data_IF_226292437585
#
_entry.id   IF_226292437585
#
_cell.length_a   1.000
_cell.length_b   1.000
_cell.length_c   1.000
_cell.angle_alpha   90.00
_cell.angle_beta   90.00
_cell.angle_gamma   90.00
#
_symmetry.space_group_name_H-M   'P 1'
#
loop_
_entity.id
_entity.type
_entity.pdbx_description
1 polymer ?
#
# COMPACT_ATOMS: atom_id res chain seq x y z
N UNK A 1 -10.76 -18.85 9.59
CA UNK A 1 -10.81 -17.29 8.83
C UNK A 1 -11.52 -16.17 9.38
N UNK A 2 -12.54 -16.29 9.19
CA UNK A 2 -13.69 -15.55 8.99
C UNK A 2 -13.99 -15.01 10.17
N UNK A 3 -14.54 -15.67 11.56
CA UNK A 3 -14.21 -15.07 12.28
C UNK A 3 -13.66 -14.62 13.59
N UNK A 4 -12.43 -15.02 12.84
CA UNK A 4 -11.13 -13.96 13.50
C UNK A 4 -11.21 -12.34 12.68
N UNK A 5 -11.67 -12.53 11.37
CA UNK A 5 -11.80 -11.04 10.61
C UNK A 5 -12.97 -10.55 11.07
N UNK A 6 -14.15 -10.88 11.42
CA UNK A 6 -14.90 -10.13 12.00
C UNK A 6 -14.79 -9.88 13.70
N UNK A 7 -14.14 -10.71 14.14
CA UNK A 7 -13.52 -10.04 15.64
C UNK A 7 -12.62 -9.12 15.44
N UNK A 8 -11.67 -9.07 14.71
CA UNK A 8 -10.61 -7.96 14.32
C UNK A 8 -11.12 -7.10 13.65
N UNK A 9 -11.93 -6.51 12.56
CA UNK A 9 -12.66 -5.53 12.68
C UNK A 9 -13.85 -4.88 13.76
N UNK A 10 -14.45 -5.77 14.15
CA UNK A 10 -15.14 -4.80 14.65
C UNK A 10 -14.37 -4.41 16.32
N UNK A 11 -13.28 -4.71 16.99
CA UNK A 11 -12.18 -4.52 17.88
C UNK A 11 -11.30 -2.77 17.26
N UNK A 12 -11.65 -2.78 15.71
CA UNK A 12 -10.68 -1.83 15.05
C UNK A 12 -11.64 -0.72 14.92
N UNK A 13 -11.84 0.56 15.69
CA UNK A 13 -12.77 1.30 15.64
C UNK A 13 -12.89 2.15 14.24
N UNK A 14 -11.59 2.76 13.69
CA UNK A 14 -11.27 3.37 12.38
C UNK A 14 -11.57 2.56 10.88
N UNK A 15 -11.88 1.28 11.29
CA UNK A 15 -12.43 0.55 10.24
C UNK A 15 -13.72 -0.22 9.76
N UNK A 16 -14.65 -0.20 11.42
CA UNK A 16 -15.78 -0.85 11.63
C UNK A 16 -17.02 -0.34 10.64
N UNK A 17 -16.25 1.25 9.73
CA UNK A 17 -17.28 1.32 9.12
C UNK A 17 -17.67 0.64 7.48
N UNK A 18 -16.32 -0.13 7.03
CA UNK A 18 -15.57 -0.49 6.35
C UNK A 18 -16.57 -1.86 5.68
N UNK A 19 -16.68 -2.18 4.97
CA UNK A 19 -17.53 -3.34 4.22
C UNK A 19 -15.73 -4.12 3.72
N UNK A 20 -16.08 -5.42 4.73
CA UNK A 20 -14.83 -6.32 3.96
C UNK A 20 -15.37 -7.54 3.50
N UNK A 21 -15.30 -7.67 2.38
CA UNK A 21 -15.31 -8.71 1.68
C UNK A 21 -13.88 -10.12 1.85
N UNK A 22 -13.93 -11.03 2.54
CA UNK A 22 -13.00 -11.89 3.16
C UNK A 22 -12.67 -13.01 1.95
N UNK A 23 -11.72 -13.01 1.45
CA UNK A 23 -11.11 -13.73 0.27
C UNK A 23 -9.96 -14.51 1.08
N UNK A 24 -10.79 -15.87 1.68
CA UNK A 24 -9.14 -16.53 2.11
C UNK A 24 -8.66 -17.22 1.21
N UNK A 25 -8.97 -17.58 0.28
CA UNK A 25 -7.93 -18.09 -0.86
C UNK A 25 -6.47 -17.56 -1.18
N UNK A 26 -7.18 -16.36 -1.00
CA UNK A 26 -5.61 -15.74 -1.43
C UNK A 26 -4.45 -15.64 -0.12
N UNK A 27 -5.06 -15.80 1.00
CA UNK A 27 -3.96 -15.60 1.20
C UNK A 27 -3.56 -17.06 2.57
N UNK A 28 -4.16 -18.45 2.13
CA UNK A 28 -4.10 -19.67 2.75
C UNK A 28 -3.67 -20.18 1.49
N UNK A 29 -2.17 -20.70 1.79
CA UNK A 29 -1.51 -21.30 0.64
C UNK A 29 -0.46 -22.34 1.52
N UNK A 30 -1.02 -23.22 2.10
CA UNK A 30 0.10 -24.57 2.53
C UNK A 30 1.81 -24.87 1.80
N UNK A 31 1.64 -24.77 1.16
CA UNK A 31 2.84 -25.11 -0.44
C UNK A 31 3.70 -23.88 -0.28
N UNK A 32 3.52 -22.72 0.24
CA UNK A 32 4.52 -21.67 0.13
C UNK A 32 5.17 -21.03 1.59
N UNK A 33 4.16 -22.00 2.57
CA UNK A 33 4.68 -21.88 4.10
C UNK A 33 6.40 -22.78 4.01
N UNK A 34 7.54 -21.90 4.11
CA UNK A 34 8.38 -22.52 4.02
C UNK A 34 9.08 -22.85 5.66
N UNK A 35 9.28 -21.44 6.81
CA UNK A 35 9.85 -21.93 7.69
C UNK A 35 8.34 -21.95 8.97
N UNK A 36 7.75 -20.76 8.62
CA UNK A 36 6.90 -20.37 9.66
C UNK A 36 5.93 -19.31 9.04
N UNK A 37 4.69 -19.50 9.84
CA UNK A 37 3.55 -19.01 9.40
C UNK A 37 3.37 -17.27 9.58
N UNK A 38 2.32 -16.79 9.14
CA UNK A 38 2.30 -15.27 9.40
C UNK A 38 2.07 -14.88 10.99
N UNK A 39 2.27 -13.62 11.32
CA UNK A 39 2.31 -13.31 12.20
C UNK A 39 0.58 -12.63 12.45
N UNK A 40 -0.46 -13.24 13.18
CA UNK A 40 -1.48 -12.93 13.04
C UNK A 40 -2.38 -12.42 14.54
N UNK A 41 -3.44 -11.48 14.80
CA UNK A 41 -4.71 -11.70 16.17
C UNK A 41 -4.74 -13.21 16.44
N UNK A 42 -4.61 -13.09 17.58
CA UNK A 42 -5.49 -14.63 17.97
C UNK A 42 -6.86 -14.71 17.81
N UNK A 43 -7.62 -15.46 18.32
CA UNK A 43 -9.43 -15.70 18.26
C UNK A 43 -9.73 -14.87 19.49
N UNK A 44 -9.10 -14.53 20.27
CA UNK A 44 -9.28 -13.82 21.83
C UNK A 44 -9.41 -12.20 21.38
N UNK A 45 -8.60 -11.50 20.50
CA UNK A 45 -8.30 -10.27 20.11
C UNK A 45 -9.51 -9.27 20.31
N UNK A 46 -9.54 -8.41 21.28
CA UNK A 46 -10.65 -7.85 21.76
C UNK A 46 -10.05 -6.14 21.84
N UNK A 47 -10.86 -5.63 22.52
CA UNK A 47 -10.51 -4.21 22.05
C UNK A 47 -9.94 -4.08 23.91
N UNK A 48 -10.27 -5.52 25.07
CA UNK A 48 -9.64 -5.53 26.25
C UNK A 48 -7.74 -5.61 25.89
N UNK A 49 -7.76 -6.23 24.49
CA UNK A 49 -6.63 -6.53 24.33
C UNK A 49 -5.51 -5.08 24.09
N UNK A 50 -6.31 -4.17 23.35
CA UNK A 50 -5.68 -2.94 23.55
C UNK A 50 -5.85 -2.15 24.19
N UNK A 51 -6.75 -2.01 25.38
CA UNK A 51 -6.84 -1.20 26.38
C UNK A 51 -6.01 -1.58 27.77
N UNK A 52 -4.99 -0.28 28.06
CA UNK A 52 -4.32 -0.50 29.04
C UNK A 52 -2.83 -1.03 28.72
N UNK A 53 -2.95 -0.54 27.69
CA UNK A 53 -1.42 -0.93 27.14
C UNK A 53 -0.76 0.27 27.09
N UNK A 54 0.69 0.05 27.17
CA UNK A 54 1.31 1.42 26.38
C UNK A 54 1.17 1.43 24.94
N UNK A 55 1.69 2.90 24.21
CA UNK A 55 0.80 3.06 23.12
C UNK A 55 1.78 2.60 22.00
N UNK A 56 3.42 2.05 22.26
CA UNK A 56 3.78 1.35 21.02
C UNK A 56 3.34 0.01 20.82
N UNK A 57 2.93 -0.77 22.08
CA UNK A 57 2.40 -1.67 21.88
C UNK A 57 1.52 -2.11 21.30
N UNK A 58 -0.15 -1.22 21.82
CA UNK A 58 -0.78 -1.00 20.84
C UNK A 58 -0.82 -0.50 19.57
N UNK A 59 0.14 0.06 19.30
CA UNK A 59 0.61 0.65 17.80
C UNK A 59 0.82 -0.34 16.45
N UNK A 60 1.64 -1.57 17.56
CA UNK A 60 2.10 -2.83 16.65
C UNK A 60 0.76 -3.57 16.70
N UNK A 61 -0.04 -3.56 17.77
CA UNK A 61 -1.27 -4.91 17.77
C UNK A 61 -2.37 -4.55 16.47
N UNK A 62 -2.63 -3.11 16.70
CA UNK A 62 -3.31 -2.71 15.89
C UNK A 62 -2.70 -2.56 14.03
N UNK A 63 -1.21 -2.61 13.90
CA UNK A 63 -0.72 -2.73 12.83
C UNK A 63 -0.97 -4.05 11.94
N UNK A 64 -0.56 -4.78 13.10
CA UNK A 64 -0.65 -6.44 12.69
C UNK A 64 -2.04 -6.70 12.65
N UNK A 65 -2.95 -6.27 13.43
CA UNK A 65 -4.61 -6.43 12.75
C UNK A 65 -5.31 -5.94 11.58
N UNK A 66 -4.53 -4.55 11.37
CA UNK A 66 -4.88 -3.83 10.03
C UNK A 66 -4.69 -4.44 8.82
N UNK A 67 -2.95 -4.98 9.01
CA UNK A 67 -2.39 -5.95 8.10
C UNK A 67 -3.31 -7.10 7.42
N UNK A 68 -3.72 -8.29 8.82
CA UNK A 68 -4.45 -9.18 8.34
C UNK A 68 -6.00 -8.55 7.53
N UNK A 69 -6.42 -7.58 7.48
CA UNK A 69 -8.15 -6.76 7.34
C UNK A 69 -7.52 -6.72 6.01
N UNK A 70 -6.19 -6.38 5.40
CA UNK A 70 -6.00 -5.49 4.27
C UNK A 70 -5.59 -6.84 3.16
N UNK A 71 -5.07 -8.08 3.79
CA UNK A 71 -4.53 -9.05 3.04
C UNK A 71 -5.77 -10.24 2.91
N UNK A 72 -6.92 -9.94 3.22
CA UNK A 72 -8.36 -10.87 3.23
C UNK A 72 -9.56 -9.88 2.27
N UNK A 73 -8.93 -8.41 2.12
CA UNK A 73 -10.00 -7.89 1.52
C UNK A 73 -9.85 -7.74 -0.25
N UNK A 74 -10.69 -7.51 -0.50
CA UNK A 74 -10.41 -7.27 -1.95
C UNK A 74 -9.32 -6.30 -2.58
N UNK A 75 -9.01 -6.80 -3.36
CA UNK A 75 -7.60 -5.66 -4.34
C UNK A 75 -8.32 -4.10 -4.85
N UNK A 76 -7.18 -3.42 -4.45
CA UNK A 76 -7.04 -2.08 -5.04
C UNK A 76 -6.85 -2.15 -6.62
N UNK A 77 -8.15 -1.97 -7.27
CA UNK A 77 -8.17 -1.55 -8.61
C UNK A 77 -8.43 -0.25 -8.82
N UNK A 78 -7.36 0.14 -10.43
CA UNK A 78 -7.37 1.63 -10.85
C UNK A 78 -7.25 1.29 -12.27
N UNK A 79 -7.35 2.13 -12.84
CA UNK A 79 -7.31 2.18 -14.13
C UNK A 79 -5.89 3.21 -14.41
N UNK A 80 -5.01 3.24 -14.82
CA UNK A 80 -3.73 4.42 -15.50
C UNK A 80 -3.51 4.78 -16.60
N UNK A 81 -3.90 5.67 -16.46
CA UNK A 81 -4.25 6.33 -18.15
C UNK A 81 -2.49 7.63 -18.66
N UNK A 82 -1.39 7.02 -19.71
CA UNK A 82 -0.84 7.87 -19.87
C UNK A 82 -1.14 8.07 -21.33
N UNK A 83 -0.48 9.49 -21.42
CA UNK A 83 -0.57 10.28 -22.28
C UNK A 83 0.95 11.06 -22.89
N UNK A 84 1.47 11.03 -24.21
CA UNK A 84 2.40 11.33 -24.61
C UNK A 84 2.03 12.52 -25.60
N UNK A 85 2.57 13.80 -25.39
CA UNK A 85 2.31 14.91 -26.27
C UNK A 85 3.93 15.45 -26.83
N UNK A 86 3.70 15.79 -27.97
CA UNK A 86 5.00 16.22 -28.65
C UNK A 86 4.06 17.77 -29.03
N UNK A 87 5.66 18.70 -28.56
CA UNK A 87 5.46 20.44 -29.01
C UNK A 87 6.79 20.47 -29.21
N UNK A 88 6.68 21.33 -30.56
CA UNK A 88 8.07 21.73 -30.75
C UNK A 88 9.67 21.04 -31.05
N UNK A 89 9.03 19.77 -31.04
CA UNK A 89 10.27 18.18 -31.13
C UNK A 89 10.67 17.95 -29.95
N UNK A 90 9.51 18.43 -28.67
CA UNK A 90 9.88 17.31 -27.63
C UNK A 90 8.83 17.15 -27.34
N UNK A 91 8.90 15.77 -26.53
CA UNK A 91 8.27 15.25 -25.91
C UNK A 91 7.59 15.32 -24.41
N UNK A 92 6.53 15.23 -24.17
CA UNK A 92 5.84 15.34 -22.72
C UNK A 92 5.05 14.59 -22.44
N UNK A 93 5.27 14.17 -21.08
CA UNK A 93 4.62 12.79 -20.88
C UNK A 93 3.37 13.16 -19.37
N UNK A 94 2.37 12.64 -19.62
CA UNK A 94 1.67 12.98 -17.99
C UNK A 94 1.14 11.65 -17.75
N UNK A 95 0.55 11.41 -16.62
CA UNK A 95 0.41 10.24 -16.29
C UNK A 95 -0.98 10.35 -14.84
N UNK A 96 -1.72 9.78 -15.76
CA UNK A 96 -3.06 9.91 -14.31
C UNK A 96 -3.81 8.67 -13.65
N UNK A 97 -4.51 8.17 -12.59
CA UNK A 97 -4.91 7.07 -12.31
C UNK A 97 -6.39 7.58 -11.72
N UNK A 98 -7.37 6.71 -12.25
CA UNK A 98 -8.62 6.98 -11.98
C UNK A 98 -8.73 5.62 -11.18
N UNK A 99 -9.10 5.43 -9.93
CA UNK A 99 -9.39 4.03 -8.45
C UNK A 99 -10.44 3.71 -8.97
N UNK A 100 -11.07 2.56 -9.69
CA UNK A 100 -12.38 1.67 -9.90
C UNK A 100 -12.83 1.45 -8.73
N UNK A 101 -12.14 0.20 -7.98
CA UNK A 101 -12.23 0.05 -6.25
C UNK A 101 -11.41 0.23 -5.66
N UNK A 102 -10.93 0.95 -4.72
CA UNK A 102 -10.37 0.90 -3.15
C UNK A 102 -10.38 -0.35 -2.73
N UNK A 103 -10.78 -1.00 -2.52
CA UNK A 103 -10.67 -2.13 -1.64
C UNK A 103 -9.76 -1.84 -0.21
N UNK A 104 -8.21 -2.92 -0.63
CA UNK A 104 -7.68 -3.10 1.22
C UNK A 104 -7.45 -1.51 1.36
N UNK A 105 -6.55 -0.78 0.30
CA UNK A 105 -6.29 0.40 0.49
C UNK A 105 -7.51 1.99 1.53
N UNK A 106 -8.65 1.40 1.03
CA UNK A 106 -9.54 2.11 2.08
C UNK A 106 -9.54 2.22 3.73
N UNK A 107 -8.83 0.30 4.39
CA UNK A 107 -8.67 0.38 5.30
C UNK A 107 -7.40 0.76 5.61
N UNK A 108 -6.43 1.42 4.81
CA UNK A 108 -5.13 1.81 5.39
C UNK A 108 -5.65 3.40 5.45
N UNK A 109 -6.08 3.68 4.64
CA UNK A 109 -6.43 5.53 4.67
C UNK A 109 -7.28 5.50 5.62
N UNK A 110 -8.50 4.95 5.96
CA UNK A 110 -9.39 5.23 7.87
C UNK A 110 -8.18 4.84 8.83
N UNK A 111 -7.58 4.27 8.99
CA UNK A 111 -6.51 4.13 10.08
C UNK A 111 -5.57 4.95 10.00
N UNK A 112 -5.01 5.43 9.41
CA UNK A 112 -3.74 6.55 8.88
C UNK A 112 -4.58 8.41 8.99
N UNK A 113 -5.84 8.10 8.37
CA UNK A 113 -6.83 9.54 9.15
C UNK A 113 -6.20 10.37 10.20
N UNK A 114 -5.29 11.30 10.38
CA UNK A 114 -5.05 11.77 11.78
C UNK A 114 -3.26 11.68 11.75
N UNK A 115 -2.84 10.92 11.11
CA UNK A 115 -1.21 11.09 11.25
C UNK A 115 -0.75 12.02 10.63
N UNK A 116 -0.61 12.94 10.66
CA UNK A 116 0.14 14.01 9.76
C UNK A 116 -0.19 13.89 7.70
N UNK A 117 -0.82 14.84 7.24
CA UNK A 117 -0.41 14.98 6.20
C UNK A 117 0.78 14.92 5.35
N UNK A 118 1.00 14.19 5.29
CA UNK A 118 2.57 13.14 4.08
C UNK A 118 1.22 13.08 2.94
N UNK A 119 1.41 13.88 2.34
CA UNK A 119 1.07 14.17 0.80
C UNK A 119 1.91 13.39 -0.17
N UNK A 120 1.83 11.45 0.31
CA UNK A 120 1.55 10.66 -0.83
C UNK A 120 0.14 10.10 -0.59
N UNK A 121 0.01 11.28 -1.14
CA UNK A 121 -1.41 11.14 -1.76
C UNK A 121 -1.01 10.77 -3.53
N UNK A 122 -0.83 9.54 -3.89
CA UNK A 122 -1.12 8.42 -5.18
C UNK A 122 -1.89 8.81 -5.77
N UNK A 123 -2.86 9.78 -5.22
CA UNK A 123 -3.67 10.32 -6.25
C UNK A 123 -2.83 10.92 -7.19
N UNK A 124 -2.50 10.35 -8.10
CA UNK A 124 -2.33 10.81 -9.37
C UNK A 124 -3.87 11.34 -9.97
N UNK A 125 -4.24 12.44 -10.34
CA UNK A 125 -5.03 12.94 -10.47
C UNK A 125 -5.43 12.49 -11.76
N UNK A 126 -7.02 12.01 -11.83
CA UNK A 126 -7.16 11.34 -13.21
C UNK A 126 -7.26 12.46 -14.10
N UNK A 127 -6.80 11.87 -15.23
CA UNK A 127 -6.65 13.01 -16.81
C UNK A 127 -8.21 12.95 -17.07
N UNK A 128 -8.00 14.30 -17.81
CA UNK A 128 -9.59 14.25 -18.41
C UNK A 128 -9.67 13.67 -19.92
N UNK A 129 -10.68 12.87 -20.44
CA UNK A 129 -10.19 12.27 -21.34
C UNK A 129 -9.53 13.01 -22.88
N UNK A 130 -8.93 11.79 -23.14
CA UNK A 130 -7.88 13.00 -24.55
C UNK A 130 -7.95 12.05 -25.67
N UNK A 131 -8.33 11.90 -27.00
CA UNK A 131 -7.93 11.37 -27.72
C UNK A 131 -6.84 11.51 -28.45
N UNK A 132 -6.93 10.40 -29.27
CA UNK A 132 -5.21 10.33 -30.21
C UNK A 132 -5.22 11.13 -31.62
N UNK A 133 -4.43 11.90 -31.47
CA UNK A 133 -4.05 13.08 -32.33
C UNK A 133 -5.06 14.17 -32.28
N UNK A 134 -5.13 14.47 -31.02
CA UNK A 134 -6.22 15.77 -30.36
C UNK A 134 -5.06 17.18 -30.57
N UNK A 135 -5.21 18.08 -30.38
CA UNK A 135 -4.78 19.13 -30.72
C UNK A 135 -4.49 20.42 -29.15
N UNK A 136 -3.83 20.45 -27.99
CA UNK A 136 -3.96 21.51 -27.25
C UNK A 136 -2.92 22.47 -27.43
N UNK A 137 -3.53 23.87 -27.09
CA UNK A 137 -2.90 25.48 -27.14
C UNK A 137 -2.05 25.84 -25.96
N UNK A 138 -0.91 25.50 -25.73
CA UNK A 138 -0.11 25.94 -24.66
C UNK A 138 -0.33 27.02 -23.71
N UNK A 139 -1.22 26.95 -22.80
CA UNK A 139 -1.41 28.61 -21.68
C UNK A 139 -0.26 28.90 -21.11
N UNK A 140 0.93 27.89 -20.53
CA UNK A 140 1.47 28.65 -19.70
C UNK A 140 2.93 27.11 -19.96
N UNK A 141 4.17 27.78 -19.89
CA UNK A 141 5.26 26.93 -19.66
C UNK A 141 6.16 27.29 -18.95
N UNK A 142 6.75 26.49 -17.96
CA UNK A 142 7.45 27.20 -16.46
C UNK A 142 8.93 25.99 -16.81
N UNK A 143 9.60 26.13 -16.29
CA UNK A 143 11.14 25.61 -15.89
C UNK A 143 11.62 25.65 -14.84
N UNK A 144 11.46 24.26 -14.08
CA UNK A 144 11.61 24.24 -12.68
C UNK A 144 12.41 23.32 -12.66
N UNK A 145 14.15 24.32 -11.86
CA UNK A 145 15.17 23.07 -11.82
C UNK A 145 15.05 22.64 -10.26
N UNK A 146 15.99 21.37 -10.91
CA UNK A 146 15.75 20.60 -9.61
C UNK A 146 16.97 19.93 -9.19
N UNK A 147 17.48 19.04 -8.85
CA UNK A 147 18.50 18.83 -8.35
C UNK A 147 18.50 16.86 -8.10
N UNK A 148 19.37 16.27 -9.03
CA UNK A 148 19.47 14.85 -7.76
C UNK A 148 19.93 14.69 -6.94
N UNK A 149 19.32 14.16 -6.52
CA UNK A 149 19.84 12.95 -4.91
C UNK A 149 20.62 12.37 -5.16
N UNK A 150 21.67 11.58 -4.47
CA UNK A 150 21.49 10.32 -4.77
C UNK A 150 21.46 9.42 -4.14
N UNK A 151 21.42 8.08 -4.66
CA UNK A 151 20.47 6.64 -3.48
C UNK A 151 21.17 7.33 -2.15
N UNK A 152 19.87 6.41 -1.76
CA UNK A 152 19.97 6.56 -0.11
C UNK A 152 21.20 5.51 0.38
N UNK A 153 21.86 5.90 1.47
CA UNK A 153 22.73 4.26 1.59
C UNK A 153 21.98 3.36 2.00
N UNK A 154 22.44 2.29 1.95
CA UNK A 154 22.03 1.01 2.42
C UNK A 154 21.68 1.08 3.73
N UNK A 155 20.46 0.68 4.06
CA UNK A 155 20.13 0.32 5.75
C UNK A 155 20.48 -1.83 5.41
N UNK A 156 20.62 -1.86 6.53
CA UNK A 156 20.49 -3.16 7.10
C UNK A 156 19.63 -4.28 6.73
N UNK A 157 18.36 -3.57 6.47
CA UNK A 157 16.97 -3.92 6.06
C UNK A 157 16.97 -4.21 4.41
N UNK A 158 17.61 -2.86 3.42
CA UNK A 158 17.74 -2.85 2.44
C UNK A 158 18.70 -3.99 1.58
N UNK A 159 19.65 -3.90 2.63
CA UNK A 159 21.05 -4.78 1.93
C UNK A 159 20.39 -6.16 2.19
N UNK A 160 19.70 -6.87 3.12
CA UNK A 160 18.77 -8.46 3.48
C UNK A 160 17.79 -8.70 2.00
N UNK A 161 17.00 -7.52 1.94
CA UNK A 161 16.01 -7.25 0.70
C UNK A 161 16.59 -7.72 -0.32
N UNK A 162 17.86 -7.19 -0.55
CA UNK A 162 18.78 -7.07 -1.94
C UNK A 162 19.20 -8.54 -2.21
N UNK A 163 20.06 -9.03 -1.25
CA UNK A 163 20.78 -10.23 -0.97
C UNK A 163 19.77 -11.22 -1.33
N UNK A 164 18.34 -11.11 -1.30
CA UNK A 164 17.56 -12.43 -1.95
C UNK A 164 17.47 -11.84 -3.02
N UNK A 165 17.48 -11.02 -4.21
CA UNK A 165 16.99 -10.79 -5.08
C UNK A 165 18.45 -10.90 -6.33
N UNK A 166 19.66 -10.94 -5.63
CA UNK A 166 20.93 -11.17 -6.25
C UNK A 166 21.40 -12.74 -6.04
N UNK A 167 20.44 -13.32 -5.40
CA UNK A 167 20.80 -14.83 -5.19
C UNK A 167 21.90 -15.25 -4.25
N UNK A 168 22.31 -13.91 -3.49
CA UNK A 168 23.97 -14.77 -2.78
C UNK A 168 22.99 -15.54 -1.49
N UNK A 169 23.18 -16.47 -1.92
CA UNK A 169 23.20 -17.40 -0.38
C UNK A 169 24.12 -17.53 0.84
N UNK A 170 23.68 -17.41 1.97
CA UNK A 170 24.69 -17.48 3.29
C UNK A 170 25.14 -18.97 3.12
N UNK A 171 26.32 -19.01 2.56
CA UNK A 171 27.34 -20.07 3.17
C UNK A 171 27.19 -20.21 4.70
N UNK A 172 26.54 -21.01 4.74
CA UNK A 172 26.83 -21.42 6.21
C UNK A 172 28.05 -22.47 6.41
N UNK A 173 28.36 -21.21 7.37
CA UNK A 173 30.28 -21.68 7.86
C UNK A 173 29.73 -23.29 8.86
N UNK A 174 30.37 -23.91 8.56
CA UNK A 174 30.37 -25.27 9.88
C UNK A 174 31.17 -25.29 10.16
#
# INVERSE_FOLDING_TARGET
LPALVSNVAATMPKVGGITIHVNAAQVINDKKVSDHHAVIPTANFKEAALTGRPAGERAVLELVALRLLCAVSQPHEYTETAVTLECAGHSFSAKGRTVMNPGWRALMEAHCSGKGENETSDAAKALPPVDEGQTFTVHSAAVKEGKTTPPKHYTDVIFCERKEWIGIEERSSA
#
